data_IF_806447767151
#
_entry.id   IF_806447767151
#
_cell.length_a   1.000
_cell.length_b   1.000
_cell.length_c   1.000
_cell.angle_alpha   90.00
_cell.angle_beta   90.00
_cell.angle_gamma   90.00
#
_symmetry.space_group_name_H-M   'P 1'
#
loop_
_entity.id
_entity.type
_entity.pdbx_description
1 polymer ?
#
# COMPACT_ATOMS: atom_id res chain seq x y z
N UNK A 1 -6.87 19.81 9.71
CA UNK A 1 -5.72 18.39 9.70
C UNK A 1 -6.02 18.48 7.72
N UNK A 2 -5.27 18.44 7.06
CA UNK A 2 -4.80 17.96 5.62
C UNK A 2 -5.07 16.48 5.20
N UNK A 3 -6.18 16.31 4.81
CA UNK A 3 -6.42 15.25 4.32
C UNK A 3 -5.76 15.26 2.35
N UNK A 4 -5.43 14.50 2.26
CA UNK A 4 -5.21 13.78 0.71
C UNK A 4 -5.02 12.22 0.33
N UNK A 5 -5.06 12.06 -0.49
CA UNK A 5 -4.85 10.85 -1.25
C UNK A 5 -3.58 10.55 -1.67
N UNK A 6 -3.29 9.54 -1.69
CA UNK A 6 -2.13 9.25 -2.08
C UNK A 6 -2.07 7.53 -2.69
N UNK A 7 -1.28 7.29 -3.90
CA UNK A 7 -1.21 6.07 -4.19
C UNK A 7 0.01 4.89 -3.46
N UNK A 8 -0.19 3.93 -3.00
CA UNK A 8 0.05 2.78 -2.91
C UNK A 8 0.44 1.86 -3.83
N UNK A 9 1.23 1.01 -4.36
CA UNK A 9 1.37 0.21 -5.86
C UNK A 9 2.24 -0.62 -5.45
N UNK A 10 2.64 -2.03 -5.30
CA UNK A 10 3.54 -2.67 -4.70
C UNK A 10 4.29 -2.82 -5.89
N UNK A 11 5.61 -2.97 -5.72
CA UNK A 11 6.69 -3.52 -6.19
C UNK A 11 6.84 -5.54 -6.18
N UNK A 12 6.15 -5.79 -5.19
CA UNK A 12 6.21 -7.24 -5.02
C UNK A 12 7.37 -7.50 -4.60
N UNK A 13 8.06 -6.76 -3.40
CA UNK A 13 9.01 -7.34 -2.57
C UNK A 13 8.99 -6.67 -1.16
N UNK A 14 9.38 -7.59 -0.58
CA UNK A 14 9.54 -7.45 1.02
C UNK A 14 9.87 -6.32 2.08
N UNK A 15 10.19 -5.44 0.82
CA UNK A 15 10.44 -3.49 1.51
C UNK A 15 9.03 -3.09 1.25
N UNK A 16 8.10 -2.75 0.66
CA UNK A 16 7.09 -2.43 0.62
C UNK A 16 6.61 -2.00 2.01
N UNK A 17 6.00 -0.93 1.97
CA UNK A 17 5.48 -0.90 3.68
C UNK A 17 4.11 -1.01 3.50
N UNK A 18 3.44 -1.79 4.33
CA UNK A 18 2.56 -2.18 5.07
C UNK A 18 1.58 -1.15 5.45
N UNK A 19 -0.10 -1.65 4.99
CA UNK A 19 -0.26 0.06 5.43
C UNK A 19 -1.54 -0.80 6.25
N UNK A 20 -2.48 0.02 7.17
CA UNK A 20 -3.30 -0.54 8.52
C UNK A 20 -4.49 0.74 8.34
N UNK A 21 -5.66 0.78 7.97
CA UNK A 21 -6.63 1.75 8.11
C UNK A 21 -6.53 1.80 9.80
N UNK A 22 -6.39 2.80 10.40
CA UNK A 22 -6.52 3.91 11.66
C UNK A 22 -5.25 3.78 12.00
N UNK A 23 -4.39 3.26 11.51
CA UNK A 23 -2.53 3.53 11.67
C UNK A 23 -2.02 4.65 11.90
N UNK A 24 -1.38 5.10 12.79
CA UNK A 24 -0.48 6.74 12.56
C UNK A 24 0.90 6.04 12.66
N UNK A 25 1.63 6.44 11.03
CA UNK A 25 2.98 6.16 11.10
C UNK A 25 4.01 6.88 10.24
N UNK A 26 5.16 6.88 10.28
CA UNK A 26 5.92 7.91 9.42
C UNK A 26 6.05 7.10 8.32
N UNK A 27 5.76 7.63 7.05
CA UNK A 27 5.66 6.99 5.52
C UNK A 27 6.66 7.01 5.08
N UNK A 28 7.28 6.42 3.79
CA UNK A 28 8.42 7.10 3.12
C UNK A 28 7.85 7.41 1.59
N UNK A 29 7.74 8.70 1.48
CA UNK A 29 6.56 8.91 -0.02
C UNK A 29 7.78 9.59 -0.87
N UNK A 30 6.82 9.57 -2.03
CA UNK A 30 7.46 10.12 -3.18
C UNK A 30 6.62 11.36 -3.56
N UNK A 31 6.50 12.38 -3.56
CA UNK A 31 5.73 13.49 -4.65
C UNK A 31 5.74 13.64 -6.14
N UNK A 32 5.62 13.01 -6.80
CA UNK A 32 5.41 13.08 -7.98
C UNK A 32 4.24 14.14 -8.48
N UNK A 33 4.60 15.03 -9.98
CA UNK A 33 4.18 16.50 -10.44
C UNK A 33 2.81 16.25 -10.54
N UNK A 34 1.84 15.12 -10.29
CA UNK A 34 0.77 14.84 -10.50
C UNK A 34 -0.32 14.07 -9.62
N UNK A 35 0.65 13.40 -8.31
CA UNK A 35 0.09 12.38 -7.41
C UNK A 35 1.33 12.06 -6.10
N UNK A 36 0.89 12.47 -4.83
CA UNK A 36 1.73 11.48 -4.02
C UNK A 36 1.61 10.15 -3.75
N UNK A 37 2.63 9.30 -3.67
CA UNK A 37 2.89 7.92 -4.00
C UNK A 37 3.55 7.17 -2.45
N UNK A 38 3.12 6.41 -1.92
CA UNK A 38 4.19 5.64 -0.94
C UNK A 38 5.33 5.22 -1.86
N UNK A 39 6.43 5.34 -0.85
CA UNK A 39 7.52 4.73 -1.65
C UNK A 39 7.51 3.40 -1.47
N UNK A 40 8.07 2.05 -2.87
CA UNK A 40 7.87 0.93 -2.86
C UNK A 40 8.93 0.41 -3.49
N UNK A 41 9.53 -0.89 -3.43
CA UNK A 41 10.77 -1.17 -3.58
C UNK A 41 11.96 -0.33 -3.18
N UNK A 42 12.92 -0.58 -4.75
CA UNK A 42 14.01 0.85 -5.05
C UNK A 42 14.06 1.93 -5.16
N UNK A 43 12.45 2.21 -5.06
CA UNK A 43 12.20 3.59 -5.11
C UNK A 43 12.64 4.74 -4.13
N UNK A 44 12.58 4.37 -3.10
CA UNK A 44 13.20 4.40 -2.05
C UNK A 44 14.79 4.99 -1.98
N UNK A 45 15.22 4.48 -2.98
CA UNK A 45 17.06 4.36 -3.24
C UNK A 45 17.50 5.79 -4.24
N UNK A 46 16.73 6.01 -5.18
CA UNK A 46 17.01 6.63 -6.31
C UNK A 46 16.42 8.06 -6.53
N UNK A 47 15.15 8.36 -5.92
CA UNK A 47 14.71 9.76 -5.62
C UNK A 47 15.16 10.60 -4.78
N UNK A 48 15.45 11.77 -5.43
CA UNK A 48 15.84 13.19 -4.35
C UNK A 48 14.24 14.03 -3.79
N UNK A 49 13.36 13.38 -4.11
CA UNK A 49 12.27 13.80 -3.70
C UNK A 49 11.11 12.71 -2.53
N UNK A 50 12.04 11.51 -2.17
CA UNK A 50 11.90 11.32 -1.15
C UNK A 50 11.39 11.63 0.51
N UNK A 51 10.22 11.74 1.33
CA UNK A 51 9.83 12.35 1.97
C UNK A 51 9.30 11.48 3.09
N UNK A 52 9.76 11.81 4.58
CA UNK A 52 9.41 10.94 5.50
C UNK A 52 8.01 11.81 5.81
N UNK A 53 6.80 11.61 5.91
CA UNK A 53 5.79 11.79 6.55
C UNK A 53 4.61 11.35 7.35
N UNK A 54 5.04 11.83 8.49
CA UNK A 54 3.94 11.38 9.73
C UNK A 54 2.66 12.12 9.23
N UNK A 55 1.51 10.58 8.83
CA UNK A 55 0.23 10.68 8.41
C UNK A 55 -0.57 9.12 9.21
N UNK A 56 -1.87 9.76 9.06
CA UNK A 56 -3.06 8.45 10.03
C UNK A 56 -3.56 8.22 7.72
N UNK A 57 -3.37 6.72 8.23
CA UNK A 57 -4.26 6.13 6.91
C UNK A 57 -5.50 5.65 7.50
N UNK A 58 -6.54 6.71 6.61
CA UNK A 58 -8.52 6.85 7.03
C UNK A 58 -8.83 5.73 6.26
N UNK A 59 -8.67 5.26 5.02
CA UNK A 59 -8.95 4.39 4.09
C UNK A 59 -8.12 3.74 3.08
N UNK A 60 -8.27 2.60 2.53
CA UNK A 60 -7.53 1.78 2.06
C UNK A 60 -8.64 1.42 0.82
N UNK A 61 -8.24 1.81 -0.70
CA UNK A 61 -9.51 1.41 -1.92
C UNK A 61 -9.06 0.70 -2.51
N UNK A 62 -9.11 -0.65 -3.45
CA UNK A 62 -8.58 -1.38 -4.78
C UNK A 62 -9.65 -1.56 -5.69
N UNK A 63 -9.75 -0.85 -6.96
CA UNK A 63 -11.07 -1.66 -7.78
C UNK A 63 -11.47 -2.85 -8.01
N UNK A 64 -10.12 -3.82 -7.67
CA UNK A 64 -10.18 -5.01 -8.23
C UNK A 64 -10.49 -5.99 -6.70
N UNK A 65 -10.41 -5.51 -5.65
CA UNK A 65 -10.77 -6.08 -4.23
C UNK A 65 -11.29 -5.40 -3.69
N UNK A 66 -11.59 -4.22 -3.66
CA UNK A 66 -12.87 -3.27 -2.83
C UNK A 66 -12.46 -2.94 -1.94
N UNK A 67 -12.90 -2.58 -0.83
CA UNK A 67 -12.40 -1.84 0.47
C UNK A 67 -11.04 -2.71 1.41
N UNK A 68 -10.12 -2.02 1.72
CA UNK A 68 -8.68 -2.73 2.42
C UNK A 68 -9.12 -2.20 3.63
N UNK A 69 -8.81 -3.41 4.93
CA UNK A 69 -8.52 -2.74 6.20
C UNK A 69 -6.98 -3.10 6.32
N UNK A 70 -6.18 -3.72 6.10
CA UNK A 70 -4.75 -4.05 6.14
C UNK A 70 -4.31 -4.67 5.02
N UNK A 71 -2.52 -3.89 4.65
CA UNK A 71 -1.70 -4.83 3.39
C UNK A 71 -0.96 -5.08 4.69
N UNK A 72 -0.55 -6.27 4.30
CA UNK A 72 0.80 -7.07 4.89
C UNK A 72 1.51 -7.33 3.56
N UNK A 73 3.01 -6.90 4.01
CA UNK A 73 3.95 -7.24 3.02
C UNK A 73 4.93 -8.26 3.56
N UNK A 74 4.95 -8.38 4.49
CA UNK A 74 5.82 -9.60 5.30
C UNK A 74 5.95 -10.66 4.28
N UNK A 75 7.35 -11.19 4.10
CA UNK A 75 7.62 -12.47 4.32
C UNK A 75 7.47 -12.96 1.85
N UNK A 76 7.17 -13.96 1.47
CA UNK A 76 7.33 -14.09 -0.04
C UNK A 76 5.47 -13.91 -0.76
N UNK A 77 4.79 -13.81 0.48
CA UNK A 77 3.34 -13.58 0.13
C UNK A 77 2.51 -12.19 0.73
N UNK A 78 2.00 -11.53 -0.24
CA UNK A 78 0.96 -10.49 0.75
C UNK A 78 -0.37 -10.58 1.23
N UNK A 79 -0.43 -10.35 2.28
CA UNK A 79 -1.88 -10.46 2.66
C UNK A 79 -2.61 -8.71 2.74
N UNK A 80 -4.00 -8.82 1.98
CA UNK A 80 -4.63 -8.09 2.05
C UNK A 80 -5.93 -8.00 2.12
N UNK A 81 -5.94 -8.02 3.41
CA UNK A 81 -7.31 -7.88 4.74
C UNK A 81 -8.81 -7.20 3.91
N UNK A 82 -9.40 -7.50 3.34
CA UNK A 82 -10.74 -7.00 3.07
C UNK A 82 -11.94 -7.31 4.36
N UNK A 83 -11.51 -8.18 5.53
CA UNK A 83 -12.34 -7.99 6.74
C UNK A 83 -11.67 -8.61 7.72
N UNK A 84 -12.42 -8.78 8.82
CA UNK A 84 -10.99 -9.03 10.36
C UNK A 84 -10.45 -10.42 9.87
N UNK A 85 -11.27 -11.14 9.09
CA UNK A 85 -10.28 -12.79 9.05
C UNK A 85 -10.56 -13.22 7.52
N UNK A 86 -10.94 -12.15 6.64
CA UNK A 86 -11.19 -12.80 5.21
C UNK A 86 -9.61 -11.49 4.32
N UNK A 87 -9.03 -12.13 3.64
CA UNK A 87 -7.56 -11.57 3.32
C UNK A 87 -7.33 -12.63 2.03
N UNK A 88 -7.18 -11.40 0.73
CA UNK A 88 -6.15 -12.13 -0.41
C UNK A 88 -4.92 -12.60 -0.17
N UNK A 89 -4.47 -13.61 -0.43
CA UNK A 89 -2.81 -13.65 -0.33
C UNK A 89 -2.26 -13.62 -1.59
N UNK A 90 -1.36 -12.95 -2.06
CA UNK A 90 -0.92 -12.87 -3.20
C UNK A 90 0.89 -12.83 -3.32
N UNK A 91 0.72 -13.78 -4.10
CA UNK A 91 2.21 -14.19 -4.02
C UNK A 91 3.14 -13.44 -4.70
N UNK A 92 4.60 -12.57 -4.43
CA UNK A 92 5.66 -11.69 -4.18
C UNK A 92 6.79 -12.09 -5.27
N UNK A 93 6.71 -13.30 -5.12
CA UNK A 93 8.62 -13.64 -5.82
C UNK A 93 8.21 -14.20 -6.86
N UNK A 94 7.74 -15.30 -7.13
CA UNK A 94 7.72 -16.30 -8.24
C UNK A 94 6.95 -15.71 -9.43
N UNK A 95 5.49 -15.66 -9.14
CA UNK A 95 4.35 -15.12 -10.16
C UNK A 95 4.14 -13.57 -9.50
N UNK A 96 4.68 -12.51 -9.14
CA UNK A 96 4.51 -11.60 -8.70
C UNK A 96 2.69 -11.18 -9.13
N UNK A 97 1.91 -10.74 -7.65
CA UNK A 97 0.66 -10.92 -7.89
C UNK A 97 -0.56 -11.47 -8.50
N UNK A 98 -0.20 -12.96 -7.95
CA UNK A 98 -0.84 -13.65 -8.66
C UNK A 98 -1.79 -14.27 -7.35
N UNK A 99 -2.78 -14.72 -6.89
CA UNK A 99 -3.78 -14.69 -6.15
C UNK A 99 -3.73 -16.53 -5.86
N UNK A 100 -3.38 -16.66 -4.17
CA UNK A 100 -2.90 -17.68 -4.07
C UNK A 100 -4.22 -18.35 -2.91
N UNK A 101 -5.00 -17.83 -3.01
CA UNK A 101 -6.28 -18.47 -1.91
C UNK A 101 -7.56 -17.64 -2.38
N UNK A 102 -9.01 -18.23 -1.93
CA UNK A 102 -10.15 -17.86 -2.35
C UNK A 102 -10.77 -18.18 -3.50
N UNK A 103 -12.04 -17.21 -3.94
CA UNK A 103 -12.76 -17.80 -5.13
C UNK A 103 -11.89 -17.44 -6.51
N UNK A 104 -10.84 -16.25 -6.42
CA UNK A 104 -10.31 -15.83 -7.29
C UNK A 104 -8.55 -16.47 -7.59
N UNK A 105 -8.71 -17.53 -6.86
CA UNK A 105 -7.24 -18.90 -7.13
C UNK A 105 -6.62 -18.82 -8.65
N UNK A 106 -5.91 -18.87 -8.79
CA UNK A 106 -5.10 -18.77 -9.70
C UNK A 106 -5.27 -17.42 -11.00
N UNK A 107 -6.00 -16.52 -10.51
CA UNK A 107 -5.74 -15.32 -10.96
C UNK A 107 -5.00 -14.54 -10.47
N UNK A 108 -4.66 -13.10 -11.15
CA UNK A 108 -3.66 -12.43 -11.24
C UNK A 108 -4.73 -10.61 -10.95
N UNK A 109 -3.84 -9.95 -9.88
CA UNK A 109 -4.36 -8.61 -9.54
C UNK A 109 -3.53 -7.61 -10.61
N UNK A 110 -4.97 -7.53 -11.06
CA UNK A 110 -4.32 -6.52 -12.71
C UNK A 110 -4.60 -5.08 -12.02
N UNK A 111 -5.34 -4.59 -11.48
CA UNK A 111 -5.48 -3.20 -10.72
C UNK A 111 -4.34 -3.50 -9.65
N UNK A 112 -2.81 -2.59 -9.60
CA UNK A 112 -2.27 -2.26 -8.67
C UNK A 112 -1.79 -1.08 -7.92
N UNK A 113 -2.60 -0.39 -8.49
CA UNK A 113 -2.93 0.81 -7.72
C UNK A 113 -4.26 0.49 -6.69
N UNK A 114 -3.69 1.27 -5.30
CA UNK A 114 -4.26 1.69 -4.29
C UNK A 114 -4.41 2.90 -3.83
N UNK A 115 -5.66 3.68 -3.80
CA UNK A 115 -6.12 4.75 -3.54
C UNK A 115 -6.10 4.61 -2.14
N UNK A 116 -5.12 5.59 -1.41
CA UNK A 116 -4.96 5.54 0.61
C UNK A 116 -5.22 6.91 0.60
N UNK A 117 -6.31 7.24 1.56
CA UNK A 117 -6.94 8.13 1.88
C UNK A 117 -6.06 8.33 3.34
N UNK A 118 -5.26 9.23 2.87
CA UNK A 118 -4.39 9.80 4.66
C UNK A 118 -4.45 10.90 4.66
N UNK A 119 -4.65 11.40 6.35
CA UNK A 119 -4.59 12.65 7.35
C UNK A 119 -3.00 12.90 7.97
N UNK A 120 -2.25 13.49 7.15
CA UNK A 120 -1.04 14.44 7.79
C UNK A 120 -1.16 14.72 8.76
N UNK A 121 -0.28 14.28 9.44
CA UNK A 121 0.19 15.62 10.98
C UNK A 121 0.90 16.50 10.65
N UNK A 122 0.48 17.89 11.17
CA UNK A 122 0.95 18.58 11.04
C UNK A 122 2.77 18.75 11.84
N UNK A 123 3.60 18.94 10.85
CA UNK A 123 4.90 19.19 11.19
C UNK A 123 5.20 20.42 12.77
N UNK A 124 5.78 19.52 13.35
CA UNK A 124 6.23 20.35 14.28
C UNK A 124 7.29 21.14 13.97
N UNK A 125 7.62 22.28 13.80
CA UNK A 125 8.63 23.34 13.54
C UNK A 125 9.31 23.30 14.45
#
# INVERSE_FOLDING_TARGET
MNKTTAIWAPAWYELDQSLAVGATSVFAMVKSSSSMRFATGLDAAKDNELRQVEAKILSIYNEQLGKIIRIDTEGLCYKFFVGADTFFQIEAEENPGRIENNAMLGSYLTDTNFLVEIELSPMKR
#
